data_IF_136413675803
#
_entry.id   IF_136413675803
#
_cell.length_a   1.000
_cell.length_b   1.000
_cell.length_c   1.000
_cell.angle_alpha   90.00
_cell.angle_beta   90.00
_cell.angle_gamma   90.00
#
_symmetry.space_group_name_H-M   'P 1'
#
loop_
_entity.id
_entity.type
_entity.pdbx_description
1 polymer ?
#
# COMPACT_ATOMS: atom_id res chain seq x y z
N UNK A 1 -28.05 -7.67 -32.72
CA UNK A 1 -27.45 -8.10 -31.57
C UNK A 1 -26.00 -7.71 -32.17
N UNK A 2 -25.43 -6.78 -31.51
CA UNK A 2 -24.05 -6.33 -31.93
C UNK A 2 -23.31 -6.31 -30.70
N UNK A 3 -22.29 -7.15 -30.34
CA UNK A 3 -21.08 -7.36 -30.26
C UNK A 3 -20.99 -6.93 -29.19
N UNK A 4 -20.66 -6.96 -27.76
CA UNK A 4 -19.85 -6.60 -26.20
C UNK A 4 -18.29 -6.31 -26.79
N UNK A 5 -17.81 -6.33 -28.13
CA UNK A 5 -16.34 -6.71 -28.17
C UNK A 5 -15.63 -5.26 -28.46
N UNK A 6 -16.41 -4.14 -28.25
CA UNK A 6 -15.53 -2.77 -28.46
C UNK A 6 -15.24 -2.16 -26.90
N UNK A 7 -15.11 -2.78 -26.18
CA UNK A 7 -14.76 -2.01 -24.61
C UNK A 7 -13.77 -2.25 -23.95
N UNK A 8 -13.09 -3.21 -24.91
CA UNK A 8 -11.42 -3.87 -24.36
C UNK A 8 -10.08 -2.88 -25.04
N UNK A 9 -9.89 -1.90 -25.09
CA UNK A 9 -8.73 -0.64 -25.20
C UNK A 9 -8.64 0.52 -25.30
N UNK A 10 -9.12 0.55 -24.24
CA UNK A 10 -8.62 1.93 -23.49
C UNK A 10 -7.36 1.52 -23.07
N UNK A 11 -6.32 2.88 -23.10
CA UNK A 11 -4.88 2.92 -22.31
C UNK A 11 -5.02 2.92 -20.73
N UNK A 12 -6.16 3.48 -20.27
CA UNK A 12 -6.73 3.19 -18.97
C UNK A 12 -6.67 2.04 -18.50
N UNK A 13 -7.27 1.31 -19.22
CA UNK A 13 -7.56 -0.58 -18.78
C UNK A 13 -6.27 -1.17 -18.65
N UNK A 14 -5.17 -0.80 -19.50
CA UNK A 14 -3.71 -1.49 -19.29
C UNK A 14 -3.20 -0.64 -18.06
N UNK A 15 -3.14 0.39 -18.11
CA UNK A 15 -2.24 1.23 -17.23
C UNK A 15 -2.62 0.76 -16.05
N UNK A 16 -4.26 0.34 -15.41
CA UNK A 16 -5.03 -0.57 -14.40
C UNK A 16 -4.56 -1.90 -14.07
N UNK A 17 -4.51 -2.88 -15.16
CA UNK A 17 -3.79 -3.74 -15.55
C UNK A 17 -2.69 -4.25 -15.58
N UNK A 18 -1.72 -3.11 -15.66
CA UNK A 18 -0.31 -2.85 -15.41
C UNK A 18 0.03 -3.00 -13.41
N UNK A 19 -0.43 -1.83 -13.18
CA UNK A 19 -0.88 -1.68 -11.73
C UNK A 19 -0.65 -2.87 -11.14
N UNK A 20 -2.36 -3.32 -11.38
CA UNK A 20 -2.38 -4.72 -10.45
C UNK A 20 -1.26 -5.95 -10.64
N UNK A 21 -0.55 -5.73 -12.09
CA UNK A 21 0.39 -7.29 -12.40
C UNK A 21 1.46 -6.49 -11.39
N UNK A 22 2.11 -5.51 -11.48
CA UNK A 22 2.95 -4.51 -10.27
C UNK A 22 2.85 -4.97 -9.35
N UNK A 23 1.32 -5.00 -8.35
CA UNK A 23 0.86 -5.34 -7.23
C UNK A 23 1.14 -6.20 -6.92
N UNK A 24 0.51 -7.49 -7.40
CA UNK A 24 0.61 -9.09 -7.94
C UNK A 24 2.06 -9.64 -7.69
N UNK A 25 2.65 -9.26 -9.11
CA UNK A 25 3.19 -9.75 -9.80
C UNK A 25 5.28 -9.22 -9.48
N UNK A 26 4.90 -7.53 -9.17
CA UNK A 26 6.31 -7.22 -9.21
C UNK A 26 6.65 -7.20 -10.28
N UNK A 27 6.58 -7.14 -11.82
CA UNK A 27 7.16 -6.79 -13.04
C UNK A 27 6.97 -5.14 -13.29
N UNK A 28 7.70 -4.98 -13.95
CA UNK A 28 7.94 -3.37 -14.26
C UNK A 28 8.39 -2.35 -13.82
N UNK A 29 9.97 -2.71 -13.53
CA UNK A 29 10.91 -1.37 -12.79
C UNK A 29 12.62 -1.73 -13.79
N UNK A 30 12.39 -0.97 -14.82
CA UNK A 30 13.94 -1.07 -15.10
C UNK A 30 14.86 -0.77 -14.27
N UNK A 31 15.57 -1.50 -13.55
CA UNK A 31 16.60 -1.85 -12.52
C UNK A 31 17.93 -1.31 -13.13
N UNK A 32 18.00 -1.00 -14.38
CA UNK A 32 19.25 -0.75 -14.71
C UNK A 32 19.87 0.62 -14.45
N UNK A 33 18.89 1.81 -14.09
CA UNK A 33 19.14 3.03 -13.98
C UNK A 33 19.61 2.81 -12.12
N UNK A 34 20.08 1.73 -11.56
CA UNK A 34 20.12 1.66 -10.11
C UNK A 34 21.88 1.00 -10.80
N UNK A 35 21.92 0.69 -11.04
CA UNK A 35 23.66 0.71 -11.34
C UNK A 35 25.09 1.67 -10.86
N UNK A 36 25.71 1.14 -10.26
CA UNK A 36 27.01 1.64 -9.61
C UNK A 36 28.06 1.00 -10.11
N UNK A 37 29.12 1.80 -10.69
CA UNK A 37 30.52 1.13 -10.90
C UNK A 37 31.49 1.73 -10.33
N UNK A 38 32.44 1.05 -9.23
CA UNK A 38 33.23 1.35 -8.68
C UNK A 38 33.95 1.39 -9.57
N UNK A 39 34.95 2.79 -9.00
CA UNK A 39 36.13 3.66 -9.86
C UNK A 39 37.23 1.95 -10.06
N UNK A 40 37.62 2.07 -11.25
CA UNK A 40 38.34 1.50 -12.27
C UNK A 40 38.12 -0.17 -11.85
N UNK A 41 36.95 -1.06 -11.16
CA UNK A 41 36.47 -2.20 -11.65
C UNK A 41 35.14 -2.77 -12.36
N UNK A 42 35.45 -3.87 -12.85
CA UNK A 42 33.78 -4.12 -13.50
C UNK A 42 33.16 -4.61 -12.62
N UNK A 43 32.79 -3.55 -11.63
CA UNK A 43 31.78 -4.79 -10.17
C UNK A 43 31.01 -3.48 -9.99
N UNK A 44 30.08 -4.02 -10.60
CA UNK A 44 28.59 -3.06 -10.58
C UNK A 44 27.72 -3.79 -9.21
N UNK A 45 27.97 -2.84 -8.76
CA UNK A 45 27.06 -2.77 -7.18
C UNK A 45 25.98 -1.84 -7.60
N UNK A 46 24.50 -2.40 -6.44
CA UNK A 46 23.43 -1.79 -6.58
C UNK A 46 23.62 -0.34 -5.78
N UNK A 47 23.27 0.63 -6.09
CA UNK A 47 23.11 2.04 -5.30
C UNK A 47 22.42 2.01 -4.42
N UNK A 48 22.51 1.59 -3.39
CA UNK A 48 21.55 1.54 -1.89
C UNK A 48 21.13 2.80 -1.97
N UNK A 49 21.81 3.89 -1.82
CA UNK A 49 21.37 5.20 -0.87
C UNK A 49 21.36 5.97 -2.30
N UNK A 50 20.53 6.19 -3.44
CA UNK A 50 20.07 6.68 -4.88
C UNK A 50 18.56 7.71 -4.50
N UNK A 51 18.93 8.60 -4.71
CA UNK A 51 17.66 10.11 -4.52
C UNK A 51 16.12 8.85 -4.90
N UNK A 52 16.29 8.52 -5.71
CA UNK A 52 14.63 7.27 -6.11
C UNK A 52 14.82 6.45 -5.06
N UNK A 53 15.12 6.01 -3.87
CA UNK A 53 14.53 5.30 -2.68
C UNK A 53 14.46 6.29 -1.54
N UNK A 54 14.42 8.34 -2.09
CA UNK A 54 14.48 8.91 -0.75
C UNK A 54 12.54 9.55 -1.11
N UNK A 55 11.88 9.66 0.11
CA UNK A 55 10.83 9.70 0.00
C UNK A 55 10.23 11.11 -0.03
N UNK A 56 9.46 11.64 -0.57
CA UNK A 56 9.16 13.02 -0.72
C UNK A 56 10.56 14.30 -1.31
N UNK A 57 11.17 13.60 -1.76
CA UNK A 57 12.45 14.47 -1.96
C UNK A 57 13.04 14.91 -0.98
N UNK A 58 12.90 14.15 0.45
CA UNK A 58 13.68 14.46 1.53
C UNK A 58 14.50 13.59 1.73
N UNK A 59 14.97 13.33 2.63
CA UNK A 59 16.12 12.56 3.24
C UNK A 59 16.14 11.47 3.93
N UNK A 60 14.45 10.86 4.08
CA UNK A 60 14.00 9.92 4.51
C UNK A 60 13.74 8.91 3.84
N UNK A 61 14.85 7.67 3.88
CA UNK A 61 14.67 6.23 3.09
C UNK A 61 13.39 5.16 2.85
N UNK A 62 12.84 5.03 1.63
CA UNK A 62 11.55 4.08 1.72
C UNK A 62 11.38 3.23 2.64
N UNK A 63 12.93 2.38 2.94
CA UNK A 63 12.14 1.41 4.36
C UNK A 63 11.88 1.75 5.28
N UNK A 64 12.71 2.87 5.81
CA UNK A 64 11.78 3.78 7.17
C UNK A 64 10.75 4.38 6.97
N UNK A 65 10.53 4.77 5.54
CA UNK A 65 9.11 5.23 6.00
C UNK A 65 8.14 4.13 6.09
N UNK A 66 8.62 2.92 5.22
CA UNK A 66 7.33 2.06 5.36
C UNK A 66 7.13 1.07 6.52
N UNK A 67 8.04 1.25 7.29
CA UNK A 67 8.41 0.63 8.61
C UNK A 67 7.26 1.86 9.42
N UNK A 68 7.87 3.00 9.54
CA UNK A 68 6.75 3.98 10.12
C UNK A 68 4.89 3.88 9.64
N UNK A 69 5.09 3.69 8.70
CA UNK A 69 4.00 3.67 7.75
C UNK A 69 2.83 2.38 8.28
N UNK A 70 4.00 1.08 8.54
CA UNK A 70 3.38 -0.31 9.03
C UNK A 70 2.99 -0.13 10.50
N UNK A 71 3.75 0.53 11.19
CA UNK A 71 3.68 0.87 12.74
C UNK A 71 1.85 1.96 12.82
N UNK A 72 2.15 2.67 12.02
CA UNK A 72 0.98 3.18 12.25
C UNK A 72 -0.42 2.67 12.07
N UNK A 73 -0.39 1.96 10.88
CA UNK A 73 -1.45 1.11 10.15
C UNK A 73 -1.58 0.36 11.16
N UNK A 74 -0.62 -0.70 12.23
CA UNK A 74 -0.54 -1.63 13.11
C UNK A 74 -1.44 -1.31 14.11
N UNK A 75 -0.79 0.05 14.90
CA UNK A 75 -1.81 0.62 16.10
C UNK A 75 -3.45 0.88 15.67
N UNK A 76 -3.21 1.28 14.17
CA UNK A 76 -4.84 1.90 14.02
C UNK A 76 -5.85 0.53 13.87
N UNK A 77 -4.79 -0.52 13.25
CA UNK A 77 -5.70 -1.69 12.98
C UNK A 77 -5.84 -2.27 14.69
N UNK A 78 -5.09 -2.11 15.86
CA UNK A 78 -5.16 -2.44 17.01
C UNK A 78 -6.35 -1.66 17.82
N UNK A 79 -6.03 -0.41 17.67
CA UNK A 79 -7.12 0.13 18.28
C UNK A 79 -8.80 0.40 17.80
N UNK A 80 -8.88 -0.04 16.84
CA UNK A 80 -9.56 0.07 16.19
C UNK A 80 -10.65 -1.67 16.66
N UNK A 81 -9.98 -3.23 16.48
CA UNK A 81 -10.01 -4.03 16.99
C UNK A 81 -10.14 -4.19 18.56
N UNK A 82 -9.95 -3.43 19.25
CA UNK A 82 -10.13 -2.98 20.75
C UNK A 82 -11.48 -2.28 21.57
N UNK A 83 -11.65 -1.06 20.15
CA UNK A 83 -12.56 -0.02 20.19
C UNK A 83 -13.93 -0.72 20.14
N UNK A 84 -13.96 -1.99 18.80
CA UNK A 84 -15.23 -2.58 18.51
C UNK A 84 -15.36 -3.62 19.41
N UNK A 85 -14.39 -4.75 19.50
CA UNK A 85 -14.56 -5.76 20.66
C UNK A 85 -15.42 -4.95 22.03
N UNK A 86 -14.67 -3.97 22.60
CA UNK A 86 -15.21 -3.90 24.22
C UNK A 86 -16.41 -2.70 23.88
N UNK A 87 -16.44 -2.26 23.18
CA UNK A 87 -17.32 -0.41 22.92
C UNK A 87 -18.08 -0.86 22.26
N UNK A 88 -18.79 -2.08 21.55
CA UNK A 88 -19.78 -2.65 20.28
C UNK A 88 -20.90 -2.23 20.80
N UNK A 89 -21.57 -2.24 22.00
CA UNK A 89 -22.50 -1.78 22.91
C UNK A 89 -22.27 -0.37 22.46
N UNK A 90 -22.61 0.41 21.63
CA UNK A 90 -23.96 2.09 21.71
C UNK A 90 -25.04 1.24 21.19
N UNK A 91 -25.57 0.97 22.48
CA UNK A 91 -26.93 0.12 22.16
C UNK A 91 -28.49 1.57 22.16
N UNK A 92 -28.31 1.91 21.27
CA UNK A 92 -29.10 3.05 20.84
C UNK A 92 -29.73 2.83 19.87
N UNK A 93 -30.62 2.14 19.81
CA UNK A 93 -31.42 2.47 17.99
C UNK A 93 -30.68 2.46 16.70
N UNK A 94 -29.55 1.34 16.69
CA UNK A 94 -28.57 1.58 15.26
C UNK A 94 -29.46 0.12 14.37
N UNK A 95 -29.33 0.45 13.09
CA UNK A 95 -29.64 -0.58 12.59
C UNK A 95 -28.56 -1.55 12.31
N UNK A 96 -29.75 -3.04 12.78
CA UNK A 96 -28.78 -4.59 13.08
C UNK A 96 -27.95 -4.78 12.19
N UNK A 97 -28.27 -4.43 10.67
CA UNK A 97 -26.90 -4.53 9.03
C UNK A 97 -25.69 -4.43 9.35
N UNK A 98 -25.97 -2.40 10.15
CA UNK A 98 -24.65 -2.15 10.21
C UNK A 98 -23.84 -2.51 11.41
N UNK A 99 -24.21 -2.78 12.21
CA UNK A 99 -23.43 -3.84 13.48
C UNK A 99 -23.18 -5.25 12.77
N UNK A 100 -23.65 -6.02 11.97
CA UNK A 100 -23.28 -7.06 11.09
C UNK A 100 -22.22 -6.81 10.35
N UNK A 101 -22.54 -5.39 9.32
CA UNK A 101 -20.81 -4.94 8.73
C UNK A 101 -19.56 -4.63 9.60
N UNK A 102 -19.95 -4.25 10.58
CA UNK A 102 -19.00 -4.05 11.40
C UNK A 102 -18.02 -5.09 12.03
N UNK A 103 -18.87 -5.89 12.51
CA UNK A 103 -18.40 -7.39 12.73
C UNK A 103 -18.01 -8.15 11.73
N UNK A 104 -18.20 -8.46 11.23
CA UNK A 104 -17.33 -8.77 9.54
C UNK A 104 -16.00 -7.80 9.60
N UNK A 105 -16.58 -6.56 9.58
CA UNK A 105 -15.30 -5.62 9.40
C UNK A 105 -13.98 -6.25 10.58
N UNK A 106 -14.66 -6.53 11.93
CA UNK A 106 -13.73 -6.53 12.64
C UNK A 106 -12.89 -7.97 12.71
N UNK A 107 -13.82 -8.95 12.64
CA UNK A 107 -13.33 -10.82 12.14
C UNK A 107 -12.06 -10.42 11.02
N UNK A 108 -12.35 -9.64 10.06
CA UNK A 108 -11.40 -9.67 9.46
C UNK A 108 -9.97 -8.73 9.35
N UNK A 109 -10.05 -7.88 10.08
CA UNK A 109 -9.15 -6.92 10.66
C UNK A 109 -8.36 -8.05 12.03
N UNK A 110 -9.16 -8.88 12.21
CA UNK A 110 -7.92 -9.87 13.55
C UNK A 110 -7.76 -10.75 12.58
N UNK A 111 -8.63 -11.42 11.27
CA UNK A 111 -8.01 -12.79 11.10
C UNK A 111 -7.14 -12.11 9.86
N UNK A 112 -7.19 -11.03 9.23
CA UNK A 112 -6.23 -11.28 7.90
C UNK A 112 -5.57 -9.38 8.47
N UNK A 113 -5.94 -8.49 8.74
CA UNK A 113 -4.92 -6.94 9.00
C UNK A 113 -3.78 -7.30 10.17
N UNK A 114 -4.04 -7.94 11.27
CA UNK A 114 -2.94 -8.29 11.98
C UNK A 114 -1.96 -9.68 11.23
N UNK A 115 -2.53 -10.15 10.87
CA UNK A 115 -0.89 -11.31 9.89
C UNK A 115 -0.55 -10.32 8.80
N UNK A 116 -1.32 -9.35 8.11
CA UNK A 116 -0.62 -8.77 6.93
C UNK A 116 0.01 -7.63 7.59
N UNK A 117 0.04 -7.04 8.91
CA UNK A 117 0.89 -6.73 9.40
C UNK A 117 2.37 -6.85 9.56
N UNK A 118 2.26 -8.06 10.50
CA UNK A 118 3.14 -8.97 10.94
C UNK A 118 4.42 -9.46 10.02
N UNK A 119 3.39 -9.84 8.26
CA UNK A 119 4.26 -10.14 7.28
C UNK A 119 4.83 -8.74 6.49
N UNK A 120 4.14 -7.89 6.54
CA UNK A 120 4.70 -6.51 6.01
C UNK A 120 6.31 -6.58 7.02
N UNK A 121 6.40 -6.14 8.76
CA UNK A 121 7.16 -6.40 9.19
C UNK A 121 8.34 -7.02 8.86
N UNK A 122 8.06 -8.28 8.77
CA UNK A 122 9.30 -9.46 8.04
C UNK A 122 9.52 -9.40 7.09
N UNK A 123 8.53 -8.67 5.87
CA UNK A 123 9.20 -8.62 4.58
C UNK A 123 9.79 -7.05 4.49
N UNK A 124 10.09 -6.50 5.28
CA UNK A 124 10.61 -5.14 5.22
C UNK A 124 12.31 -5.42 6.02
N UNK A 125 12.37 -6.08 7.11
CA UNK A 125 13.16 -6.61 7.74
C UNK A 125 14.10 -8.00 7.73
N UNK A 126 13.46 -8.83 6.72
CA UNK A 126 14.05 -10.28 5.49
C UNK A 126 14.42 -9.15 4.25
N UNK A 127 13.83 -8.12 3.93
CA UNK A 127 14.13 -7.75 2.61
C UNK A 127 13.86 -8.79 1.64
N UNK A 128 12.28 -9.24 1.95
CA UNK A 128 11.68 -10.25 1.02
C UNK A 128 10.64 -9.74 0.32
N UNK A 129 10.11 -10.70 -0.73
CA UNK A 129 8.92 -9.68 -1.40
C UNK A 129 7.56 -9.99 -1.03
N UNK A 130 7.29 -9.88 0.18
CA UNK A 130 6.05 -10.47 0.51
C UNK A 130 4.90 -9.79 1.31
N UNK A 131 5.78 -8.25 0.08
CA UNK A 131 4.33 -7.04 0.12
C UNK A 131 2.90 -6.90 -0.15
N UNK A 132 3.38 -8.08 -0.95
CA UNK A 132 1.63 -8.21 -1.87
C UNK A 132 0.59 -8.72 -0.85
N UNK A 133 0.46 -9.57 0.26
CA UNK A 133 -0.63 -9.49 1.09
C UNK A 133 -1.29 -8.09 1.46
N UNK A 134 -0.29 -7.28 2.21
CA UNK A 134 -0.54 -6.23 2.45
C UNK A 134 -1.10 -5.04 1.75
N UNK A 135 -0.19 -5.25 0.52
CA UNK A 135 -0.81 -4.29 -0.51
C UNK A 135 -2.06 -4.90 -1.26
N UNK A 136 -2.58 -5.69 -1.11
CA UNK A 136 -4.07 -6.61 -1.58
C UNK A 136 -4.88 -5.62 -0.86
N UNK A 137 -4.95 -6.35 0.73
CA UNK A 137 -5.66 -5.74 1.64
C UNK A 137 -6.06 -4.48 1.89
N UNK A 138 -5.01 -3.91 2.03
CA UNK A 138 -5.21 -2.20 2.15
C UNK A 138 -5.53 -1.92 0.94
N UNK A 139 -5.11 -1.93 -0.56
CA UNK A 139 -5.85 -1.49 -1.26
C UNK A 139 -7.27 -1.86 -1.68
N UNK A 140 -8.21 -3.18 -1.10
CA UNK A 140 -9.57 -3.31 -1.32
C UNK A 140 -9.84 -2.52 0.03
N UNK A 141 -9.34 -2.08 1.26
CA UNK A 141 -10.02 -1.39 2.09
C UNK A 141 -10.07 0.18 2.04
N UNK A 142 -8.96 0.94 0.70
CA UNK A 142 -8.67 1.60 0.45
C UNK A 142 -9.51 2.41 -0.59
N UNK A 143 -10.41 1.24 -1.48
CA UNK A 143 -11.52 1.19 -2.38
C UNK A 143 -12.63 1.57 -1.68
N UNK A 144 -12.78 1.03 -0.61
CA UNK A 144 -13.94 0.91 0.00
C UNK A 144 -13.76 2.02 0.80
N UNK A 145 -13.10 2.48 1.76
CA UNK A 145 -13.09 4.16 1.97
C UNK A 145 -13.58 4.88 1.41
N UNK A 146 -12.97 4.94 0.16
CA UNK A 146 -12.84 6.18 -1.24
C UNK A 146 -14.77 6.51 -1.40
N UNK A 147 -15.09 4.65 -1.55
CA UNK A 147 -16.45 4.85 -1.83
C UNK A 147 -17.36 5.36 -0.66
N UNK A 148 -17.24 4.69 0.61
CA UNK A 148 -17.89 5.34 1.98
C UNK A 148 -17.48 7.16 2.09
N UNK A 149 -16.11 7.47 1.88
CA UNK A 149 -16.09 8.85 1.63
C UNK A 149 -16.57 9.87 0.88
N UNK A 150 -17.05 9.22 -0.46
CA UNK A 150 -17.50 10.14 -1.57
C UNK A 150 -19.59 10.13 -1.41
N UNK A 151 -19.67 9.05 -0.33
CA UNK A 151 -21.38 9.10 0.17
C UNK A 151 -21.22 10.03 1.08
N UNK A 152 -20.67 9.89 1.84
CA UNK A 152 -20.44 10.36 2.95
C UNK A 152 -20.25 12.16 2.61
N UNK A 153 -19.78 12.67 1.82
CA UNK A 153 -18.94 13.96 1.14
C UNK A 153 -20.33 14.39 0.22
N UNK A 154 -21.26 13.22 -0.42
CA UNK A 154 -22.79 13.93 -0.74
C UNK A 154 -23.66 14.21 -0.27
N UNK A 155 -23.72 13.67 1.11
CA UNK A 155 -24.94 13.72 2.13
C UNK A 155 -24.68 14.71 3.07
N UNK A 156 -23.36 14.75 3.28
CA UNK A 156 -22.85 16.09 4.08
C UNK A 156 -23.01 17.24 3.38
N UNK A 157 -22.55 17.28 2.00
CA UNK A 157 -23.29 18.53 1.05
C UNK A 157 -24.52 18.55 1.02
N UNK A 158 -25.71 17.82 0.92
CA UNK A 158 -27.43 17.47 0.59
C UNK A 158 -27.84 18.02 2.31
N UNK A 159 -27.10 18.06 3.17
CA UNK A 159 -27.19 18.31 5.06
C UNK A 159 -26.65 19.86 4.96
N UNK A 160 -25.66 20.09 4.09
CA UNK A 160 -25.24 21.43 4.21
C UNK A 160 -26.32 22.59 3.51
N UNK A 161 -27.04 22.05 2.52
CA UNK A 161 -28.10 22.53 1.68
C UNK A 161 -29.48 22.48 2.85
N UNK A 162 -29.53 21.38 3.41
CA UNK A 162 -30.69 21.36 4.20
C UNK A 162 -30.20 22.25 4.94
N UNK A 163 -29.49 22.85 5.79
CA UNK A 163 -28.94 23.58 6.65
C UNK A 163 -29.17 25.56 6.35
N UNK A 164 -28.32 25.74 5.30
CA UNK A 164 -28.55 27.09 4.32
C UNK A 164 -29.82 27.34 4.74
N UNK A 165 -30.85 26.42 5.01
CA UNK A 165 -32.50 26.51 4.73
C UNK A 165 -32.99 26.04 5.95
N UNK A 166 -32.00 25.61 7.31
CA UNK A 166 -33.02 24.93 8.03
C UNK A 166 -32.04 25.10 9.73
N UNK A 167 -32.37 25.19 10.32
CA UNK A 167 -31.41 24.88 11.96
C UNK A 167 -31.21 23.38 12.17
N UNK A 168 -30.36 22.55 11.65
CA UNK A 168 -29.87 21.22 12.19
C UNK A 168 -28.34 21.31 13.01
N UNK A 169 -28.04 20.63 13.49
CA UNK A 169 -26.31 20.44 13.63
C UNK A 169 -25.68 19.68 12.96
N UNK A 170 -24.53 19.84 11.96
CA UNK A 170 -23.81 19.31 11.37
C UNK A 170 -22.69 18.17 11.91
N UNK A 171 -22.65 17.01 11.19
CA UNK A 171 -21.19 16.31 11.72
C UNK A 171 -19.86 16.45 10.89
N UNK A 172 -19.53 17.53 11.09
CA UNK A 172 -18.09 18.14 10.21
C UNK A 172 -17.06 17.00 10.45
N UNK A 173 -17.15 17.04 11.81
CA UNK A 173 -16.23 15.92 12.42
C UNK A 173 -16.00 14.84 11.85
N UNK A 174 -17.25 13.92 11.64
CA UNK A 174 -17.12 12.97 10.74
C UNK A 174 -16.40 12.88 9.18
N UNK A 175 -17.29 13.63 8.71
CA UNK A 175 -16.90 13.83 7.37
C UNK A 175 -15.21 14.11 7.63
N UNK A 176 -14.46 14.98 7.76
CA UNK A 176 -13.06 15.42 7.70
C UNK A 176 -12.24 14.50 8.47
N UNK A 177 -13.07 13.71 9.57
CA UNK A 177 -11.94 12.17 9.73
C UNK A 177 -11.87 11.53 8.42
N UNK A 178 -13.08 11.16 8.22
CA UNK A 178 -13.26 10.33 6.87
C UNK A 178 -12.20 10.53 5.40
N UNK A 179 -11.86 11.90 5.41
CA UNK A 179 -11.19 12.12 4.00
C UNK A 179 -10.35 11.92 4.57
N UNK A 180 -9.57 12.45 5.93
CA UNK A 180 -8.54 12.26 6.24
C UNK A 180 -7.67 11.12 6.22
N UNK A 181 -8.73 9.83 7.18
CA UNK A 181 -8.39 8.87 7.04
C UNK A 181 -8.08 8.00 5.87
N UNK A 182 -8.93 8.48 4.93
CA UNK A 182 -8.74 7.25 3.55
C UNK A 182 -7.34 8.51 2.83
N UNK A 183 -7.20 9.61 3.08
CA UNK A 183 -5.81 9.92 2.44
C UNK A 183 -4.60 9.75 3.09
N UNK A 184 -4.99 9.20 4.46
CA UNK A 184 -3.62 8.74 4.98
C UNK A 184 -3.37 7.48 4.69
N UNK A 185 -4.64 6.63 4.60
CA UNK A 185 -4.33 5.09 4.26
C UNK A 185 -3.94 4.99 2.58
N UNK A 186 -3.98 5.80 1.49
CA UNK A 186 -3.95 6.03 0.27
C UNK A 186 -2.22 6.04 0.28
N UNK A 187 -1.56 7.39 1.21
CA UNK A 187 0.03 7.62 1.39
C UNK A 187 0.96 6.23 2.32
N UNK A 188 0.16 5.98 3.07
CA UNK A 188 0.35 4.26 3.65
C UNK A 188 1.09 2.86 2.41
N UNK A 189 -0.32 3.42 1.67
CA UNK A 189 -0.07 2.22 -0.07
C UNK A 189 1.16 2.75 -0.70
N UNK A 190 1.35 4.02 -0.82
CA UNK A 190 2.50 4.99 -1.92
C UNK A 190 3.53 4.49 -1.12
N UNK A 191 3.45 4.62 0.44
CA UNK A 191 5.36 3.95 0.72
C UNK A 191 5.73 2.86 0.74
N UNK A 192 4.45 2.20 1.00
CA UNK A 192 4.63 0.70 1.07
C UNK A 192 4.87 -0.06 -0.29
N UNK A 193 4.59 0.62 -1.21
CA UNK A 193 4.48 0.22 -2.90
C UNK A 193 6.16 0.92 -3.16
N UNK A 194 6.66 1.90 -2.87
CA UNK A 194 7.91 2.33 -2.50
C UNK A 194 8.98 1.63 -2.02
N UNK A 195 9.05 1.40 -1.09
CA UNK A 195 9.86 0.22 -0.55
C UNK A 195 9.54 -1.26 -1.32
N UNK A 196 8.84 -1.59 -1.48
CA UNK A 196 8.74 -2.99 -2.07
C UNK A 196 9.36 -2.97 -3.79
N UNK A 197 9.56 -1.96 -4.26
CA UNK A 197 10.26 -1.48 -5.23
C UNK A 197 12.11 -1.72 -5.15
N UNK A 198 12.32 -0.80 -4.25
CA UNK A 198 13.58 -0.47 -3.89
C UNK A 198 13.84 -2.36 -3.46
N UNK A 199 13.43 -3.52 -2.87
CA UNK A 199 13.39 -4.23 -2.08
C UNK A 199 13.63 -5.38 -3.21
N UNK A 200 12.67 -4.92 -4.64
CA UNK A 200 13.01 -5.96 -5.75
C UNK A 200 14.12 -5.78 -6.37
N UNK A 201 14.49 -4.05 -6.65
CA UNK A 201 15.18 -3.53 -7.41
C UNK A 201 16.55 -4.44 -6.11
N UNK A 202 16.78 -4.60 -5.38
CA UNK A 202 18.15 -5.06 -4.30
C UNK A 202 18.34 -6.58 -4.80
N UNK A 203 17.08 -7.31 -4.65
CA UNK A 203 16.73 -8.75 -5.02
C UNK A 203 17.81 -8.92 -6.43
N UNK A 204 17.05 -8.40 -7.64
CA UNK A 204 17.60 -8.21 -8.72
C UNK A 204 19.17 -8.64 -9.13
N UNK A 205 19.76 -7.17 -8.48
CA UNK A 205 20.66 -7.04 -8.58
C UNK A 205 21.90 -7.77 -7.59
N UNK A 206 21.73 -8.53 -6.26
CA UNK A 206 21.94 -9.74 -6.21
C UNK A 206 22.34 -10.54 -6.62
N UNK A 207 21.07 -10.80 -7.54
CA UNK A 207 20.81 -12.16 -8.23
C UNK A 207 21.89 -12.42 -9.28
N UNK A 208 22.22 -10.86 -10.04
CA UNK A 208 22.57 -10.62 -11.31
C UNK A 208 24.65 -11.00 -10.83
N UNK A 209 24.53 -10.46 -9.64
CA UNK A 209 25.87 -10.30 -9.75
C UNK A 209 26.44 -11.69 -8.94
N UNK A 210 25.45 -12.87 -8.42
CA UNK A 210 25.70 -13.95 -8.11
C UNK A 210 26.03 -14.69 -9.31
N UNK A 211 25.10 -14.45 -10.32
CA UNK A 211 24.94 -14.93 -11.79
C UNK A 211 26.20 -15.04 -12.41
N UNK A 212 27.02 -13.53 -12.59
CA UNK A 212 28.07 -12.86 -12.92
C UNK A 212 29.99 -13.72 -11.95
N UNK A 213 29.22 -13.87 -11.39
CA UNK A 213 30.47 -14.77 -9.96
C UNK A 213 30.46 -16.13 -10.64
N UNK A 214 29.86 -16.71 -10.28
CA UNK A 214 29.17 -18.18 -10.68
C UNK A 214 30.02 -18.43 -12.36
N UNK A 215 29.65 -17.37 -13.08
CA UNK A 215 30.39 -17.39 -14.74
C UNK A 215 31.91 -17.60 -14.82
N UNK A 216 32.41 -16.15 -14.11
CA UNK A 216 34.15 -15.81 -13.83
C UNK A 216 34.61 -17.24 -13.12
N UNK A 217 33.87 -18.00 -12.05
CA UNK A 217 34.79 -18.97 -11.85
C UNK A 217 34.11 -20.57 -12.75
N UNK A 218 33.64 -20.35 -13.16
CA UNK A 218 33.21 -21.61 -14.33
C UNK A 218 34.09 -21.07 -15.74
N UNK A 219 33.86 -19.70 -16.12
CA UNK A 219 35.34 -19.61 -17.36
C UNK A 219 36.73 -20.08 -16.40
N UNK A 220 37.06 -19.77 -15.30
CA UNK A 220 38.26 -19.91 -14.50
C UNK A 220 39.24 -19.04 -15.05
N UNK A 221 38.41 -17.81 -14.59
CA UNK A 221 39.34 -16.66 -14.19
C UNK A 221 39.53 -16.16 -12.88
N UNK A 222 40.55 -16.77 -12.26
CA UNK A 222 41.00 -16.34 -10.83
C UNK A 222 41.14 -15.11 -10.97
N UNK A 223 40.89 -14.02 -9.98
CA UNK A 223 40.99 -12.99 -9.64
C UNK A 223 42.48 -13.26 -9.01
N UNK A 224 43.52 -13.25 -9.36
CA UNK A 224 44.51 -12.91 -8.41
C UNK A 224 44.67 -11.36 -7.68
#
# INVERSE_FOLDING_TARGET
MTSFATFSSKPEMETIKKFFRTIIRGEDVDYAQFESKMDGTDIVTFRENDKAFRLFGTNVHVKVGAYIAGVIGFIVTIAFCITYTFYHSRGMGRNPFLDHLELVDLIFAFSVGIPCHLLLFWAIAKEKLFFSPFLVFYLTNFALNVIFTVITVIAASLDLHRQLFGNIKYDLGWTAFQVLFTASQGLAIYVVMRCRKYVAAKIYWRKRNTERTSSMIADGVTIE
#
